data_IF_011303863172
#
_entry.id   IF_011303863172
#
_cell.length_a   1.000
_cell.length_b   1.000
_cell.length_c   1.000
_cell.angle_alpha   90.00
_cell.angle_beta   90.00
_cell.angle_gamma   90.00
#
_symmetry.space_group_name_H-M   'P 1'
#
loop_
_entity.id
_entity.type
_entity.pdbx_description
1 polymer ?
#
# COMPACT_ATOMS: atom_id res chain seq x y z
N UNK A 1 -3.43 -4.31 3.71
CA UNK A 1 -4.65 -4.70 3.01
C UNK A 1 -4.15 -4.83 1.77
N UNK A 2 -5.17 -5.29 0.71
CA UNK A 2 -4.71 -5.24 -1.22
C UNK A 2 -6.34 -5.65 -1.11
N UNK A 3 -6.97 -4.44 -2.19
CA UNK A 3 -8.20 -5.10 -2.95
C UNK A 3 -7.70 -5.17 -4.53
N UNK A 4 -6.14 -4.88 -4.77
CA UNK A 4 -5.47 -4.73 -6.29
C UNK A 4 -4.22 -5.63 -6.32
N UNK A 5 -3.85 -6.19 -7.34
CA UNK A 5 -2.48 -6.77 -7.53
C UNK A 5 -1.43 -5.70 -7.74
N UNK A 6 -0.03 -5.99 -6.82
CA UNK A 6 0.47 -4.75 -7.43
C UNK A 6 1.85 -4.88 -6.07
N UNK A 7 2.96 -4.02 -7.10
CA UNK A 7 4.12 -3.74 -5.82
C UNK A 7 4.44 -5.22 -5.34
N UNK A 8 4.92 -5.58 -3.84
CA UNK A 8 5.23 -6.50 -3.66
C UNK A 8 4.55 -7.73 -4.05
N UNK A 9 3.02 -7.53 -3.39
CA UNK A 9 2.27 -8.56 -3.87
C UNK A 9 2.61 -9.38 -5.12
N UNK A 10 2.27 -8.33 -6.37
CA UNK A 10 2.94 -8.48 -7.60
C UNK A 10 3.74 -9.42 -7.82
N UNK A 11 4.51 -9.36 -7.33
CA UNK A 11 6.37 -10.04 -7.22
C UNK A 11 6.12 -11.09 -6.70
N UNK A 12 5.25 -11.21 -5.88
CA UNK A 12 5.36 -13.21 -4.92
C UNK A 12 4.41 -13.59 -5.60
N UNK A 13 2.81 -13.16 -6.13
CA UNK A 13 2.42 -13.84 -7.37
C UNK A 13 2.93 -14.42 -8.53
N UNK A 14 3.76 -13.64 -9.22
CA UNK A 14 4.45 -13.81 -10.27
C UNK A 14 5.54 -14.99 -9.90
N UNK A 15 5.97 -15.82 -8.68
CA UNK A 15 6.79 -16.89 -8.28
C UNK A 15 5.78 -18.01 -8.04
N UNK A 16 4.67 -17.41 -7.28
CA UNK A 16 4.14 -18.61 -6.58
C UNK A 16 2.53 -18.56 -6.44
N UNK A 17 1.92 -17.69 -7.30
CA UNK A 17 0.59 -17.57 -7.80
C UNK A 17 -0.89 -17.33 -6.43
N UNK A 18 0.09 -16.72 -5.11
CA UNK A 18 0.10 -16.52 -3.95
C UNK A 18 0.42 -14.98 -3.36
N UNK A 19 -0.07 -14.52 -2.79
CA UNK A 19 0.38 -13.33 -2.01
C UNK A 19 0.09 -13.61 -0.49
N UNK A 20 1.27 -13.77 0.46
CA UNK A 20 0.99 -13.95 1.82
C UNK A 20 1.06 -15.47 2.46
N UNK A 21 0.94 -16.30 1.15
CA UNK A 21 0.23 -17.74 1.79
C UNK A 21 -1.42 -17.57 1.27
N UNK A 22 -1.53 -17.22 0.67
CA UNK A 22 -3.19 -16.58 0.20
C UNK A 22 -3.30 -17.04 -1.15
N UNK A 23 -3.54 -18.41 -1.99
CA UNK A 23 -3.56 -18.54 -3.68
C UNK A 23 -4.68 -17.70 -4.20
N UNK A 24 -4.23 -17.09 -5.22
CA UNK A 24 -5.18 -16.38 -5.84
C UNK A 24 -5.42 -16.55 -7.41
N UNK A 25 -6.45 -16.35 -7.91
CA UNK A 25 -6.86 -17.19 -9.73
C UNK A 25 -5.53 -16.86 -10.81
N UNK A 26 -5.37 -17.63 -11.24
CA UNK A 26 -3.97 -17.76 -12.52
C UNK A 26 -4.86 -16.43 -13.55
N UNK A 27 -3.71 -16.12 -13.91
CA UNK A 27 -4.01 -14.90 -15.16
C UNK A 27 -4.21 -13.71 -14.62
N UNK A 28 -4.06 -13.47 -13.20
CA UNK A 28 -3.64 -11.89 -12.97
C UNK A 28 -2.99 -11.03 -13.60
N UNK A 29 -3.12 -9.81 -13.63
CA UNK A 29 -1.60 -8.84 -13.94
C UNK A 29 -1.90 -7.89 -12.86
N UNK A 30 -0.37 -7.58 -12.80
CA UNK A 30 -0.04 -6.32 -12.11
C UNK A 30 -1.36 -5.00 -12.62
N UNK A 31 -1.76 -4.16 -11.35
CA UNK A 31 -2.58 -3.97 -11.55
C UNK A 31 -4.40 -4.43 -11.34
N UNK A 32 -4.54 -5.79 -11.75
CA UNK A 32 -5.60 -6.51 -11.58
C UNK A 32 -6.09 -6.46 -10.56
N UNK A 33 -7.40 -6.13 -10.32
CA UNK A 33 -8.43 -6.31 -8.79
C UNK A 33 -8.35 -7.63 -8.54
N UNK A 34 -8.58 -7.88 -6.94
CA UNK A 34 -8.62 -8.95 -6.51
C UNK A 34 -10.18 -9.28 -6.17
N UNK A 35 -10.32 -10.85 -6.32
CA UNK A 35 -11.88 -11.26 -6.34
C UNK A 35 -12.68 -10.66 -4.74
N UNK A 36 -11.75 -10.56 -3.99
CA UNK A 36 -11.64 -10.04 -2.45
C UNK A 36 -10.62 -9.31 -2.15
N UNK A 37 -10.92 -8.51 -1.00
CA UNK A 37 -9.52 -7.60 -0.60
C UNK A 37 -9.02 -8.92 0.57
N UNK A 38 -7.61 -8.84 0.52
CA UNK A 38 -6.85 -9.70 1.20
C UNK A 38 -6.04 -8.98 1.95
N UNK A 39 -5.65 -9.47 3.37
CA UNK A 39 -5.37 -9.23 4.36
C UNK A 39 -3.39 -9.87 4.19
N UNK A 40 -2.82 -8.55 3.97
CA UNK A 40 -1.36 -9.25 3.80
C UNK A 40 0.20 -8.61 4.93
N UNK A 41 -0.05 -8.85 6.44
CA UNK A 41 0.62 -8.87 7.23
C UNK A 41 2.29 -8.57 6.63
N UNK A 42 2.81 -7.94 7.32
CA UNK A 42 4.37 -7.83 6.80
C UNK A 42 5.18 -7.62 8.22
N UNK A 43 6.20 -7.75 8.83
CA UNK A 43 6.96 -7.75 9.75
C UNK A 43 7.44 -6.32 9.59
N UNK A 44 7.74 -5.74 10.87
CA UNK A 44 8.54 -3.79 10.77
C UNK A 44 9.86 -4.27 11.03
N UNK A 45 10.31 -4.18 9.91
CA UNK A 45 11.53 -3.88 9.84
C UNK A 45 12.34 -3.24 11.02
N UNK A 46 13.25 -3.48 11.11
CA UNK A 46 15.00 -2.47 12.03
C UNK A 46 15.06 -1.02 10.37
N UNK A 47 15.64 -0.12 11.86
CA UNK A 47 16.31 0.74 10.72
C UNK A 47 17.35 0.35 9.72
N UNK A 48 16.88 0.57 8.77
CA UNK A 48 17.78 -0.07 7.50
C UNK A 48 17.17 -0.82 6.76
N UNK A 49 16.47 -1.67 6.72
CA UNK A 49 15.61 -3.25 6.61
C UNK A 49 14.57 -2.96 6.00
N UNK A 50 14.34 -3.78 5.31
CA UNK A 50 12.70 -3.93 4.44
C UNK A 50 11.79 -5.08 5.16
N UNK A 51 10.80 -4.12 5.05
CA UNK A 51 9.37 -5.00 5.79
C UNK A 51 9.17 -6.04 4.80
N UNK A 52 9.15 -7.33 5.52
CA UNK A 52 8.90 -8.51 5.02
C UNK A 52 7.38 -8.87 4.70
N UNK A 53 7.01 -9.33 3.96
CA UNK A 53 5.50 -10.44 3.69
C UNK A 53 5.64 -11.26 4.27
N UNK A 54 4.12 -11.58 5.24
CA UNK A 54 3.91 -13.01 5.80
C UNK A 54 2.49 -13.12 6.27
N UNK A 55 3.29 -14.66 6.08
CA UNK A 55 1.61 -15.63 6.37
C UNK A 55 1.22 -14.64 7.75
N UNK A 56 -0.10 -15.31 7.46
CA UNK A 56 -1.23 -15.04 8.87
C UNK A 56 -0.89 -15.66 9.79
N UNK A 57 -0.57 -17.20 9.09
CA UNK A 57 0.29 -17.94 10.45
C UNK A 57 1.22 -17.52 11.17
N UNK A 58 2.44 -16.83 10.41
CA UNK A 58 3.21 -15.95 10.99
C UNK A 58 3.30 -15.20 11.58
N UNK A 59 2.45 -14.35 11.38
CA UNK A 59 1.69 -13.33 11.59
C UNK A 59 1.72 -13.92 13.55
N UNK A 60 0.09 -14.95 13.56
CA UNK A 60 -0.08 -15.36 15.04
C UNK A 60 0.53 -15.92 15.90
N UNK A 61 2.00 -16.94 15.34
CA UNK A 61 2.96 -17.36 15.92
C UNK A 61 4.04 -16.17 16.77
N UNK A 62 3.87 -14.59 16.06
CA UNK A 62 4.43 -13.60 16.75
C UNK A 62 3.94 -12.96 17.42
N UNK A 63 2.70 -12.70 17.34
CA UNK A 63 1.94 -11.48 18.20
C UNK A 63 0.91 -12.55 18.91
N UNK A 64 0.46 -14.02 18.96
CA UNK A 64 -0.80 -14.54 19.27
C UNK A 64 -1.81 -14.51 18.42
N UNK A 65 -2.95 -15.69 18.30
CA UNK A 65 -3.67 -15.60 17.56
C UNK A 65 -4.75 -14.89 17.84
N UNK A 66 -5.46 -14.37 19.02
CA UNK A 66 -6.04 -13.37 19.34
C UNK A 66 -5.71 -11.94 18.60
N UNK A 67 -4.61 -11.59 19.27
CA UNK A 67 -4.32 -9.74 18.61
C UNK A 67 -4.47 -10.12 17.41
N UNK A 68 -3.68 -11.55 16.01
CA UNK A 68 -3.65 -11.30 14.92
C UNK A 68 -4.87 -11.39 14.21
N UNK A 69 -5.76 -11.73 14.57
CA UNK A 69 -7.45 -11.74 14.63
C UNK A 69 -7.99 -10.61 14.32
N UNK A 70 -7.84 -10.00 15.73
CA UNK A 70 -8.56 -8.60 15.67
C UNK A 70 -7.47 -7.91 14.66
N UNK A 71 -6.37 -7.79 14.54
CA UNK A 71 -5.61 -6.81 13.64
C UNK A 71 -6.04 -6.96 12.38
N UNK A 72 -6.29 -8.46 11.53
CA UNK A 72 -6.57 -8.56 10.60
C UNK A 72 -8.35 -7.85 10.34
N UNK A 73 -8.63 -8.03 11.10
CA UNK A 73 -10.45 -7.40 11.06
C UNK A 73 -10.69 -6.09 11.08
N UNK A 74 -9.92 -5.29 11.90
CA UNK A 74 -9.82 -4.24 11.79
C UNK A 74 -8.82 -3.84 10.31
N UNK A 75 -8.27 -4.47 9.96
CA UNK A 75 -7.54 -3.78 8.73
C UNK A 75 -8.42 -3.94 7.58
N UNK A 76 -9.05 -5.09 7.56
CA UNK A 76 -9.83 -5.57 6.23
C UNK A 76 -11.39 -4.17 6.39
N UNK A 77 -11.98 -3.98 7.65
CA UNK A 77 -12.93 -3.54 7.98
C UNK A 77 -12.21 -1.65 7.32
N UNK A 78 -11.17 -1.30 8.32
CA UNK A 78 -10.73 -0.10 7.27
C UNK A 78 -10.46 0.41 6.08
N UNK A 79 -9.80 -0.73 5.61
CA UNK A 79 -9.68 -0.67 4.53
C UNK A 79 -10.88 -0.72 3.50
N UNK A 80 -12.05 -1.68 3.73
CA UNK A 80 -12.94 -1.62 2.74
C UNK A 80 -13.75 -0.59 3.50
N UNK A 81 -13.96 0.08 4.41
CA UNK A 81 -14.59 1.80 4.43
C UNK A 81 -13.80 2.44 3.02
N UNK A 82 -12.23 2.77 3.93
CA UNK A 82 -11.37 3.44 2.78
C UNK A 82 -12.11 3.01 1.18
N UNK A 83 -11.77 2.31 0.60
CA UNK A 83 -11.91 1.88 -0.29
C UNK A 83 -13.09 2.40 -0.99
N UNK A 84 -14.01 1.79 -0.21
CA UNK A 84 -15.40 2.21 -0.46
C UNK A 84 -15.60 4.17 -1.01
N UNK A 85 -15.21 4.67 -0.18
CA UNK A 85 -15.49 6.01 0.21
C UNK A 85 -14.25 6.76 -1.15
N UNK A 86 -13.09 6.28 -1.03
CA UNK A 86 -12.16 6.68 -2.29
C UNK A 86 -12.90 6.67 -3.53
N UNK A 87 -13.65 4.75 -3.67
CA UNK A 87 -14.41 4.92 -5.27
C UNK A 87 -15.29 6.61 -5.62
N UNK A 88 -15.89 6.82 -4.12
CA UNK A 88 -16.81 7.86 -4.85
C UNK A 88 -16.51 9.33 -5.16
N UNK A 89 -15.10 9.34 -5.10
CA UNK A 89 -14.22 10.88 -5.98
C UNK A 89 -13.15 10.31 -6.99
N UNK A 90 -13.79 8.77 -7.68
CA UNK A 90 -12.82 8.80 -8.75
C UNK A 90 -11.70 8.20 -8.39
N UNK A 91 -11.18 7.48 -7.16
CA UNK A 91 -9.84 7.35 -6.86
C UNK A 91 -9.95 5.68 -6.09
N UNK A 92 -9.13 4.92 -6.98
CA UNK A 92 -9.09 3.50 -6.43
C UNK A 92 -7.71 3.37 -5.41
N UNK A 93 -8.66 2.94 -3.77
CA UNK A 93 -7.73 2.57 -3.13
C UNK A 93 -7.17 1.20 -3.25
N UNK A 94 -6.16 0.75 -3.59
CA UNK A 94 -4.94 -0.19 -4.31
C UNK A 94 -4.59 -1.31 -3.44
N UNK A 95 -3.84 -0.21 -2.55
CA UNK A 95 -3.34 -1.16 -1.29
C UNK A 95 -2.82 -0.28 -0.52
N UNK A 96 -3.22 -0.49 1.06
CA UNK A 96 -2.48 0.22 2.23
C UNK A 96 -1.84 0.07 3.29
N UNK A 97 -0.86 0.12 3.90
CA UNK A 97 -0.35 -0.43 5.05
C UNK A 97 -1.21 0.43 6.78
N UNK A 98 -1.54 -0.43 7.42
CA UNK A 98 -1.83 0.39 8.61
C UNK A 98 -0.62 0.08 9.65
N UNK A 99 -0.46 0.27 10.97
CA UNK A 99 0.28 0.21 11.89
C UNK A 99 -0.36 0.26 12.80
N UNK A 100 -0.34 -0.54 14.27
CA UNK A 100 -1.10 -0.83 15.69
C UNK A 100 0.05 -1.19 16.63
N UNK A 101 -0.35 -0.76 17.37
CA UNK A 101 0.08 -0.63 18.93
C UNK A 101 -0.77 -0.73 19.99
N UNK A 102 -0.37 -1.15 21.00
CA UNK A 102 -0.95 -1.19 22.23
C UNK A 102 -0.59 0.17 23.36
N UNK A 103 -1.52 1.26 23.92
CA UNK A 103 -1.62 2.00 24.63
C UNK A 103 -1.29 1.74 26.07
N UNK A 104 -1.01 2.92 27.05
CA UNK A 104 -0.98 2.53 28.04
C UNK A 104 -1.84 1.50 29.03
N UNK A 105 -3.02 1.38 28.43
CA UNK A 105 -4.15 0.77 29.11
C UNK A 105 -4.15 -0.59 28.24
N UNK A 106 -3.57 -0.97 27.42
CA UNK A 106 -3.34 -2.17 26.98
C UNK A 106 -4.22 -2.38 25.69
N UNK A 107 -4.90 -1.30 25.36
CA UNK A 107 -6.59 -0.98 23.74
C UNK A 107 -5.46 -0.75 22.80
N UNK A 108 -5.84 -1.62 21.69
CA UNK A 108 -5.27 -1.41 20.72
C UNK A 108 -5.78 -0.31 19.85
N UNK A 109 -4.67 0.66 19.49
CA UNK A 109 -4.66 1.40 18.64
C UNK A 109 -4.17 1.70 17.20
N UNK A 110 -4.74 2.36 16.05
CA UNK A 110 -3.95 2.85 15.32
C UNK A 110 -2.98 3.57 15.50
N UNK A 111 -1.94 3.36 14.82
CA UNK A 111 -0.84 4.21 14.86
C UNK A 111 -0.02 4.30 13.84
N UNK A 112 0.90 5.67 13.74
CA UNK A 112 1.31 5.90 12.12
C UNK A 112 0.39 6.95 11.70
N UNK A 113 0.96 7.29 10.17
CA UNK A 113 0.18 7.92 8.93
C UNK A 113 -0.89 6.68 8.43
N UNK A 114 -2.16 7.24 8.26
CA UNK A 114 -3.00 6.42 7.89
C UNK A 114 -3.69 6.72 6.28
N UNK A 115 -3.84 6.19 5.35
CA UNK A 115 -4.80 6.53 4.02
C UNK A 115 -4.01 7.56 3.93
N UNK A 116 -2.51 7.95 3.55
CA UNK A 116 -2.00 8.74 2.66
C UNK A 116 -0.93 8.36 2.09
N UNK A 117 -0.52 9.05 0.81
CA UNK A 117 -0.26 8.83 -0.62
C UNK A 117 1.21 7.97 -0.36
N UNK A 118 1.79 8.48 0.99
CA UNK A 118 3.08 7.14 1.54
C UNK A 118 2.68 5.94 2.19
N UNK A 119 1.50 5.88 2.66
CA UNK A 119 0.86 4.54 3.55
C UNK A 119 -0.07 3.77 2.44
N UNK A 120 -0.23 4.35 1.28
CA UNK A 120 -1.24 4.12 0.07
C UNK A 120 -1.18 4.07 -0.93
N UNK A 121 -1.62 2.76 -2.05
CA UNK A 121 -1.59 3.36 -3.26
C UNK A 121 -2.81 3.94 -3.88
N UNK A 122 -2.98 4.94 -4.00
CA UNK A 122 -3.94 5.94 -4.47
C UNK A 122 -3.59 6.01 -6.25
N UNK A 123 -4.47 5.33 -6.62
CA UNK A 123 -4.85 5.41 -8.93
C UNK A 123 -6.24 5.90 -8.97
N UNK A 124 -5.48 7.10 -10.05
CA UNK A 124 -6.82 7.58 -10.96
C UNK A 124 -7.92 6.35 -11.37
N UNK A 125 -9.20 6.48 -10.96
CA UNK A 125 -10.45 5.22 -11.32
C UNK A 125 -10.45 5.12 -13.17
N UNK A 126 -10.28 6.45 -13.82
CA UNK A 126 -10.82 6.52 -14.78
C UNK A 126 -10.12 5.98 -16.19
N UNK A 127 -8.30 6.33 -15.60
CA UNK A 127 -7.18 5.60 -16.15
C UNK A 127 -6.72 4.35 -16.00
N UNK A 128 -7.29 3.44 -15.06
CA UNK A 128 -6.76 2.47 -14.00
C UNK A 128 -7.24 1.95 -15.46
N UNK A 129 -5.96 0.46 -15.97
CA UNK A 129 -5.79 -0.56 -16.61
C UNK A 129 -4.90 -1.36 -16.40
N UNK A 130 -5.28 -2.53 -16.14
CA UNK A 130 -4.66 -4.05 -15.70
C UNK A 130 -3.41 -4.51 -17.03
N UNK A 131 -2.44 -4.53 -16.35
CA UNK A 131 -1.22 -5.07 -17.12
C UNK A 131 0.14 -4.25 -17.44
N UNK A 132 0.03 -3.19 -16.35
CA UNK A 132 1.43 -2.29 -16.48
C UNK A 132 1.22 -1.56 -15.43
N UNK A 133 2.14 -0.24 -15.18
CA UNK A 133 2.18 0.60 -14.06
C UNK A 133 0.58 1.47 -14.52
N UNK A 134 0.66 2.18 -13.16
CA UNK A 134 -1.05 3.02 -12.85
C UNK A 134 -0.43 4.28 -12.90
N UNK A 135 -1.07 5.05 -13.58
CA UNK A 135 -1.39 6.52 -13.18
C UNK A 135 -1.77 6.57 -11.34
N UNK A 136 -0.67 7.32 -10.35
CA UNK A 136 -0.64 7.00 -9.18
C UNK A 136 -0.76 8.28 -8.56
N UNK A 137 -1.23 8.18 -7.56
CA UNK A 137 -1.28 10.12 -6.89
C UNK A 137 -0.19 9.84 -5.36
N UNK A 138 0.72 8.67 -5.78
CA UNK A 138 1.23 8.58 -4.30
C UNK A 138 3.21 8.79 -4.63
N UNK A 139 4.05 7.76 -3.85
CA UNK A 139 5.15 8.13 -4.20
C UNK A 139 6.04 7.69 -5.47
N UNK A 140 5.08 6.65 -6.05
CA UNK A 140 5.23 5.67 -7.00
C UNK A 140 6.36 6.75 -7.82
N UNK A 141 5.80 8.42 -8.48
CA UNK A 141 6.69 8.71 -9.32
C UNK A 141 7.72 9.24 -8.57
N UNK A 142 7.94 9.50 -7.94
CA UNK A 142 9.67 9.57 -7.36
C UNK A 142 10.31 8.10 -7.31
N UNK A 143 9.45 7.22 -7.07
CA UNK A 143 10.73 5.63 -7.00
C UNK A 143 10.75 5.49 -8.75
N UNK A 144 9.98 5.98 -9.44
CA UNK A 144 10.18 5.38 -11.11
C UNK A 144 11.31 6.29 -11.78
N UNK A 145 11.01 7.56 -11.38
CA UNK A 145 12.35 8.85 -11.33
C UNK A 145 14.02 8.47 -10.83
N UNK A 146 13.83 7.58 -9.42
CA UNK A 146 14.69 7.22 -8.81
C UNK A 146 15.50 5.43 -9.43
N UNK A 147 14.73 5.19 -10.08
CA UNK A 147 14.74 3.99 -10.91
C UNK A 147 15.64 3.75 -12.28
N UNK A 148 15.59 5.03 -12.93
CA UNK A 148 15.50 6.07 -13.97
C UNK A 148 16.55 6.54 -14.07
N UNK A 149 17.40 6.85 -12.71
CA UNK A 149 18.51 7.59 -12.41
C UNK A 149 20.01 7.05 -12.23
N UNK A 150 19.72 5.37 -12.44
CA UNK A 150 20.40 4.74 -12.52
C UNK A 150 20.98 4.64 -10.90
N UNK A 151 20.81 5.19 -10.01
CA UNK A 151 20.55 5.05 -8.34
C UNK A 151 20.67 3.69 -8.13
N UNK A 152 22.11 3.26 -7.33
CA UNK A 152 22.29 1.89 -7.02
C UNK A 152 21.25 1.80 -6.07
N UNK A 153 21.20 2.47 -5.37
CA UNK A 153 19.76 2.19 -3.94
C UNK A 153 20.70 1.70 -2.80
N UNK A 154 22.21 1.84 -2.72
CA UNK A 154 23.32 1.83 -1.95
C UNK A 154 24.14 3.00 -1.21
N UNK A 155 24.50 3.69 -2.55
CA UNK A 155 24.68 5.07 -1.96
C UNK A 155 23.49 6.08 -1.54
N UNK A 156 24.14 7.39 -1.37
CA UNK A 156 23.08 8.27 -0.77
C UNK A 156 22.14 8.58 -2.47
N UNK A 157 21.25 8.47 -2.04
CA UNK A 157 20.29 9.09 -2.88
C UNK A 157 20.38 10.25 -3.97
N UNK A 158 20.28 10.12 -5.29
CA UNK A 158 20.73 11.06 -5.89
C UNK A 158 19.99 12.81 -5.51
N UNK A 159 19.93 14.19 -5.53
CA UNK A 159 19.29 15.20 -5.43
C UNK A 159 17.79 14.79 -6.50
N UNK A 160 16.78 14.93 -5.81
CA UNK A 160 16.02 15.36 -6.71
C UNK A 160 15.40 16.54 -7.55
N UNK A 161 15.00 17.00 -8.40
CA UNK A 161 15.06 18.36 -9.56
C UNK A 161 14.14 18.66 -8.94
N UNK A 162 13.98 20.16 -9.29
CA UNK A 162 13.04 20.84 -9.05
C UNK A 162 11.27 19.96 -9.57
N UNK A 163 11.11 19.65 -10.83
CA UNK A 163 10.46 19.35 -11.51
C UNK A 163 9.95 18.39 -10.72
N UNK A 164 10.76 17.67 -10.31
CA UNK A 164 10.23 16.53 -9.59
C UNK A 164 9.95 16.60 -8.40
N UNK A 165 9.97 17.36 -7.75
CA UNK A 165 9.50 17.82 -6.59
C UNK A 165 8.42 18.43 -6.84
N UNK A 166 7.82 19.15 -7.81
CA UNK A 166 6.63 20.34 -7.66
C UNK A 166 6.02 19.05 -8.74
N UNK A 167 6.03 18.24 -9.14
CA UNK A 167 5.00 17.20 -10.03
C UNK A 167 4.36 15.84 -8.74
N UNK A 168 5.32 15.59 -7.68
CA UNK A 168 5.38 15.30 -6.35
C UNK A 168 4.00 16.28 -5.77
N UNK A 169 4.62 17.00 -5.46
CA UNK A 169 3.70 18.15 -4.79
C UNK A 169 2.22 18.08 -5.69
N UNK A 170 2.27 18.63 -6.77
CA UNK A 170 0.90 18.54 -7.13
C UNK A 170 0.02 16.89 -6.86
N UNK A 171 0.57 15.99 -7.38
CA UNK A 171 0.03 14.73 -6.98
C UNK A 171 -0.89 14.83 -5.63
N UNK A 172 0.27 14.84 -4.39
CA UNK A 172 -0.23 14.88 -3.22
C UNK A 172 -1.25 15.86 -3.09
N UNK A 173 -1.30 16.88 -3.67
CA UNK A 173 -2.62 17.97 -3.24
C UNK A 173 -3.70 17.54 -4.08
N UNK A 174 -3.46 17.04 -5.41
CA UNK A 174 -4.86 16.58 -5.87
C UNK A 174 -5.45 15.31 -5.38
N UNK A 175 -4.56 14.38 -4.84
CA UNK A 175 -5.24 13.22 -3.64
C UNK A 175 -5.85 13.94 -2.83
N UNK A 176 -5.49 14.75 -1.93
CA UNK A 176 -5.89 15.58 -1.21
C UNK A 176 -7.30 16.37 -1.25
N UNK A 177 -7.08 16.98 -2.48
CA UNK A 177 -8.42 17.77 -2.71
C UNK A 177 -9.43 16.62 -3.64
N UNK A 178 -9.05 15.41 -3.65
CA UNK A 178 -9.77 14.85 -4.20
C UNK A 178 -10.97 13.74 -3.16
N UNK A 179 -9.95 13.20 -2.54
CA UNK A 179 -10.74 12.88 -1.21
C UNK A 179 -10.92 13.81 -0.41
N UNK A 180 -10.80 15.15 0.04
CA UNK A 180 -11.61 15.85 0.97
C UNK A 180 -12.31 16.68 0.72
N UNK A 181 -12.00 17.45 -0.46
CA UNK A 181 -12.87 18.39 -1.31
C UNK A 181 -12.34 19.61 -0.60
N UNK A 182 -11.08 19.63 -0.14
CA UNK A 182 -10.88 20.60 -0.01
C UNK A 182 -9.51 21.24 -0.51
N UNK A 183 -9.02 22.39 -0.74
CA UNK A 183 -8.01 22.55 -0.93
C UNK A 183 -6.50 23.50 -0.23
N UNK A 184 -5.72 23.26 -0.37
CA UNK A 184 -4.26 23.10 0.49
C UNK A 184 -3.92 24.34 -0.15
#
# INVERSE_FOLDING_TARGET
>A
ARGYLTGSGWNEYQKSQSVTSIPLPAGLLDGSKLPESIFTPATKAEMGDHDENISFARMSEIIGGPDAGILRDLTLQLYTRAQTYAATRGIILADTKFEFGRDSTGKICLGDEALTPDSSRFWSADSWKPGGAQPSFDKQYVRDWLLQSGWDRQSPPPELPPEVVEKTRERYESAFTLLTGRNI
#
